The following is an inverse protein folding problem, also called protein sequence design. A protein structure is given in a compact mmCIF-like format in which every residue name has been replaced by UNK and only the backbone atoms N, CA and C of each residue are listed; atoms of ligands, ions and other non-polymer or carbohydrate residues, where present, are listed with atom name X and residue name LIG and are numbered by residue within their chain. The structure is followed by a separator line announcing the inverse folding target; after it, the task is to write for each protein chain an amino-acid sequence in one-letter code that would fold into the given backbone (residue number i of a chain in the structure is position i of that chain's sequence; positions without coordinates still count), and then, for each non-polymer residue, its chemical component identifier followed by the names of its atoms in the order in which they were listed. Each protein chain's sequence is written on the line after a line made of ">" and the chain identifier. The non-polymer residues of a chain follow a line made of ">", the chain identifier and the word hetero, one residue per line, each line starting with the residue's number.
data_IF_612381158108
#
_entry.id   IF_612381158108
#
_cell.length_a   1.000
_cell.length_b   1.000
_cell.length_c   1.000
_cell.angle_alpha   90.00
_cell.angle_beta   90.00
_cell.angle_gamma   90.00
#
_symmetry.space_group_name_H-M   'P 1'
#
loop_
_entity.id
_entity.type
_entity.pdbx_description
1 polymer ?
#
# COMPACT_ATOMS: atom_id res chain seq x y z
N UNK A 1 4.22 -24.71 64.58
CA UNK A 1 3.81 -23.49 63.52
C UNK A 1 5.70 -23.13 62.93
N UNK A 2 5.68 -23.63 61.31
CA UNK A 2 4.23 -23.40 60.34
C UNK A 2 5.43 -23.15 59.31
N UNK A 3 6.09 -24.16 58.64
CA UNK A 3 6.89 -23.84 57.23
C UNK A 3 5.75 -24.48 56.23
N UNK A 4 5.41 -22.96 55.58
CA UNK A 4 4.94 -23.62 53.99
C UNK A 4 5.97 -23.94 53.26
N UNK A 5 5.53 -24.36 51.88
CA UNK A 5 6.48 -24.70 50.51
C UNK A 5 7.08 -23.19 50.00
N UNK A 6 8.08 -23.48 49.55
CA UNK A 6 8.67 -22.11 48.70
C UNK A 6 8.18 -22.49 47.30
N UNK A 7 7.31 -22.10 47.10
CA UNK A 7 7.15 -21.68 45.45
C UNK A 7 8.60 -21.38 44.88
N UNK A 8 8.78 -22.70 44.35
CA UNK A 8 9.97 -22.20 43.02
C UNK A 8 9.49 -21.26 41.82
N UNK A 9 9.55 -19.92 41.88
CA UNK A 9 9.07 -19.50 41.10
C UNK A 9 9.95 -19.91 39.91
N UNK A 10 9.53 -21.24 38.57
CA UNK A 10 10.18 -21.05 37.26
C UNK A 10 10.38 -19.95 36.57
N UNK A 11 12.11 -19.73 36.18
CA UNK A 11 12.70 -18.52 35.25
C UNK A 11 11.66 -18.62 34.26
N UNK A 12 11.02 -18.09 33.66
CA UNK A 12 10.84 -17.67 32.08
C UNK A 12 11.97 -18.76 31.14
N UNK A 13 11.66 -19.98 30.57
CA UNK A 13 12.95 -20.56 29.85
C UNK A 13 13.19 -19.44 28.70
N UNK A 14 14.34 -19.79 28.33
CA UNK A 14 15.45 -18.61 27.53
C UNK A 14 14.82 -18.79 25.99
N UNK A 15 14.20 -20.56 25.50
CA UNK A 15 13.76 -19.82 24.44
C UNK A 15 12.27 -19.55 23.94
N UNK A 16 11.19 -19.48 25.40
CA UNK A 16 10.43 -18.27 24.84
C UNK A 16 10.76 -16.83 24.97
N UNK A 17 12.24 -16.39 24.89
CA UNK A 17 12.74 -15.18 24.48
C UNK A 17 12.71 -15.38 23.12
N UNK A 18 13.13 -16.56 22.60
CA UNK A 18 13.59 -16.53 21.22
C UNK A 18 12.30 -16.27 20.51
N UNK A 19 11.58 -17.07 20.63
CA UNK A 19 10.07 -16.77 19.44
C UNK A 19 9.48 -15.44 19.28
N UNK A 20 9.75 -14.33 20.23
CA UNK A 20 9.59 -12.80 20.45
C UNK A 20 11.21 -11.87 19.00
N UNK A 21 12.10 -13.05 18.50
CA UNK A 21 12.96 -12.08 18.07
C UNK A 21 13.51 -12.76 16.69
N UNK A 22 12.26 -13.20 15.89
CA UNK A 22 12.52 -13.32 14.69
C UNK A 22 12.07 -11.91 14.20
N UNK A 23 12.65 -10.57 14.52
CA UNK A 23 12.50 -9.63 13.62
C UNK A 23 12.64 -10.07 11.92
N UNK A 24 11.71 -10.06 11.78
CA UNK A 24 11.40 -10.74 10.10
C UNK A 24 11.81 -9.43 9.23
N UNK A 25 13.28 -9.67 8.42
CA UNK A 25 14.07 -8.16 8.13
C UNK A 25 13.78 -8.20 7.22
N UNK A 26 13.07 -7.34 5.99
CA UNK A 26 12.47 -7.25 4.87
C UNK A 26 13.45 -6.49 4.18
N UNK A 27 13.61 -6.69 3.00
CA UNK A 27 14.38 -5.83 1.55
C UNK A 27 13.72 -4.89 1.67
N UNK A 28 14.17 -3.02 1.59
CA UNK A 28 13.64 -2.16 1.10
C UNK A 28 14.21 -1.83 0.00
N UNK A 29 13.29 -2.00 -1.05
CA UNK A 29 13.55 -1.86 -3.15
C UNK A 29 13.42 -0.65 -3.06
N UNK A 30 12.66 0.22 -2.52
CA UNK A 30 11.90 2.20 -3.18
C UNK A 30 11.22 2.53 -2.24
N UNK A 31 11.51 4.15 -2.25
CA UNK A 31 11.06 4.58 -1.17
C UNK A 31 10.91 6.10 -1.59
N UNK A 32 9.61 6.56 -1.06
CA UNK A 32 9.82 7.71 -1.26
C UNK A 32 9.27 9.15 0.02
N UNK A 33 9.69 9.74 0.20
CA UNK A 33 9.27 10.22 1.77
C UNK A 33 8.24 11.43 1.44
N UNK A 34 7.55 12.34 2.13
CA UNK A 34 6.53 13.03 2.47
C UNK A 34 5.54 12.81 0.84
N UNK A 35 5.04 11.42 1.07
CA UNK A 35 3.85 11.29 0.61
C UNK A 35 3.07 11.45 1.90
N UNK A 36 1.75 12.37 1.44
CA UNK A 36 0.96 12.79 2.31
C UNK A 36 -0.66 11.89 2.01
N UNK A 37 -1.06 11.64 3.52
CA UNK A 37 -2.53 11.67 3.44
C UNK A 37 -3.32 12.32 4.18
N UNK A 38 -4.48 12.94 3.34
CA UNK A 38 -4.81 13.74 4.13
C UNK A 38 -6.12 13.76 5.01
N UNK A 39 -6.73 14.15 6.08
CA UNK A 39 -7.91 13.43 6.84
C UNK A 39 -8.49 14.77 6.07
N UNK A 40 -8.47 15.65 6.20
CA UNK A 40 -9.39 16.71 6.34
C UNK A 40 -8.76 18.45 5.42
N UNK A 41 -9.68 18.67 4.92
CA UNK A 41 -8.73 20.00 4.18
C UNK A 41 -7.55 20.86 5.10
N UNK A 42 -7.80 20.82 6.18
CA UNK A 42 -6.87 21.38 6.86
C UNK A 42 -5.89 21.04 6.90
N UNK A 43 -4.67 21.60 6.55
CA UNK A 43 -3.03 21.10 6.46
C UNK A 43 -2.65 20.73 7.97
N UNK A 44 -3.47 20.88 8.95
CA UNK A 44 -2.63 20.80 10.10
C UNK A 44 -3.14 18.83 10.73
N UNK A 45 -4.27 18.43 9.72
CA UNK A 45 -4.66 16.77 9.60
C UNK A 45 -3.97 16.21 8.92
N UNK A 46 -3.29 16.82 7.74
CA UNK A 46 -1.98 15.89 6.68
C UNK A 46 -1.11 14.92 7.73
N UNK A 47 -0.89 14.01 7.46
CA UNK A 47 0.06 12.86 7.67
C UNK A 47 1.05 12.73 6.91
N UNK A 48 2.43 13.12 7.38
CA UNK A 48 3.36 12.89 6.33
C UNK A 48 3.82 10.85 6.34
N UNK A 49 4.43 10.26 5.52
CA UNK A 49 4.66 8.93 5.60
C UNK A 49 5.79 8.92 4.25
N UNK A 50 6.27 7.93 4.48
CA UNK A 50 7.10 7.08 3.03
C UNK A 50 5.97 6.12 2.59
N UNK A 51 5.69 5.90 1.18
CA UNK A 51 5.42 5.18 0.48
C UNK A 51 6.52 4.32 -0.18
N UNK A 52 6.74 2.89 0.05
CA UNK A 52 7.59 1.92 0.04
C UNK A 52 7.35 0.93 -1.24
N UNK A 53 8.49 0.34 -1.58
CA UNK A 53 8.14 -1.42 -2.16
C UNK A 53 9.32 -2.01 -1.13
N UNK A 54 8.45 -3.05 -0.41
CA UNK A 54 9.77 -4.24 0.04
C UNK A 54 9.55 -5.41 -0.38
N UNK A 55 10.40 -5.92 -0.25
CA UNK A 55 10.42 -7.57 -0.60
C UNK A 55 10.86 -8.55 0.70
N UNK A 56 9.31 -9.45 0.63
CA UNK A 56 9.41 -10.06 2.44
C UNK A 56 10.51 -11.30 2.42
N UNK A 57 10.50 -12.19 3.21
CA UNK A 57 11.61 -13.42 3.54
C UNK A 57 10.84 -14.47 2.64
N UNK A 58 9.57 -14.42 1.68
CA UNK A 58 9.25 -15.17 0.46
C UNK A 58 9.64 -14.71 -0.36
N UNK A 59 10.18 -14.00 -0.25
CA UNK A 59 10.87 -12.83 -2.03
C UNK A 59 9.05 -12.10 -2.75
N UNK A 60 8.56 -12.52 -2.08
CA UNK A 60 7.32 -11.90 -2.62
C UNK A 60 7.32 -10.20 -2.18
N UNK A 61 6.69 -9.53 -3.10
CA UNK A 61 6.94 -7.97 -3.35
C UNK A 61 4.92 -7.77 -2.59
N UNK A 62 5.71 -6.36 -1.91
CA UNK A 62 4.84 -5.55 -1.18
C UNK A 62 4.75 -4.20 -1.67
N UNK A 63 3.66 -3.43 -1.96
CA UNK A 63 3.55 -1.67 -1.95
C UNK A 63 2.86 -2.04 0.20
N UNK A 64 3.67 -0.94 0.85
CA UNK A 64 3.54 -0.20 1.78
C UNK A 64 3.55 1.14 1.69
N UNK A 65 2.68 1.99 2.73
CA UNK A 65 2.75 3.37 2.93
C UNK A 65 2.63 3.28 4.84
N UNK A 66 3.65 3.97 5.37
CA UNK A 66 3.70 4.54 6.46
C UNK A 66 3.96 5.35 7.24
N UNK A 67 3.13 6.08 8.41
CA UNK A 67 3.42 7.21 8.80
C UNK A 67 4.92 7.31 9.30
N UNK A 68 5.38 8.60 8.83
CA UNK A 68 6.52 8.46 9.83
C UNK A 68 6.43 8.83 11.25
N UNK A 69 5.58 9.23 11.56
CA UNK A 69 5.41 9.31 13.23
C UNK A 69 5.51 7.90 13.76
N UNK A 70 5.58 6.67 12.96
CA UNK A 70 5.39 5.45 13.17
C UNK A 70 6.85 5.26 13.14
N UNK A 71 7.44 5.21 12.41
CA UNK A 71 9.03 4.99 12.38
C UNK A 71 10.05 5.29 13.14
N UNK A 72 11.23 4.64 13.41
CA UNK A 72 12.01 5.08 14.66
C UNK A 72 13.22 5.67 13.71
N UNK A 73 13.85 6.68 13.97
CA UNK A 73 15.03 7.09 13.45
C UNK A 73 15.73 6.42 12.97
N UNK A 74 16.01 5.24 12.98
CA UNK A 74 16.66 4.48 12.16
C UNK A 74 15.97 3.76 11.14
N UNK A 75 14.94 3.69 11.17
CA UNK A 75 13.87 2.95 9.90
C UNK A 75 13.90 4.10 8.98
N UNK A 76 13.73 5.64 9.36
CA UNK A 76 13.77 6.24 8.82
C UNK A 76 14.82 6.95 7.74
N UNK A 77 16.27 6.64 8.50
CA UNK A 77 17.24 7.02 7.65
C UNK A 77 17.24 5.59 6.44
N UNK A 78 16.81 4.48 6.74
CA UNK A 78 17.46 3.12 6.10
C UNK A 78 15.99 3.74 4.69
N UNK A 79 15.15 4.35 4.85
CA UNK A 79 13.92 5.11 4.27
C UNK A 79 14.18 5.82 2.85
N UNK A 80 15.16 6.85 4.10
CA UNK A 80 15.85 8.06 2.87
C UNK A 80 17.34 7.15 2.25
N UNK A 81 18.11 6.68 2.63
CA UNK A 81 18.93 5.92 2.07
C UNK A 81 18.73 5.18 0.57
N UNK A 82 17.70 4.32 0.74
CA UNK A 82 17.12 3.90 -0.72
C UNK A 82 16.31 4.68 -1.44
N UNK A 83 16.01 5.76 -1.04
CA UNK A 83 15.53 6.87 -1.75
C UNK A 83 16.03 8.05 -2.56
N UNK A 84 17.42 7.95 -1.76
CA UNK A 84 18.60 8.70 -2.47
C UNK A 84 19.27 7.73 -3.33
N UNK A 85 18.67 6.66 -3.28
CA UNK A 85 20.15 5.48 -4.53
C UNK A 85 19.49 5.73 -6.18
N UNK A 86 20.84 5.91 -6.98
CA UNK A 86 20.53 6.56 -8.20
C UNK A 86 20.14 5.54 -8.91
N UNK A 87 19.99 4.25 -8.23
CA UNK A 87 20.17 2.97 -9.45
C UNK A 87 18.63 2.82 -10.29
N UNK A 88 18.38 3.46 -9.72
CA UNK A 88 16.49 3.71 -10.72
C UNK A 88 16.65 4.90 -12.01
N UNK A 89 17.51 5.67 -12.08
CA UNK A 89 17.37 6.65 -13.04
C UNK A 89 18.61 7.00 -14.08
N UNK A 90 19.56 5.65 -14.24
CA UNK A 90 20.83 5.82 -15.16
C UNK A 90 20.07 5.02 -16.34
N UNK A 91 19.36 4.33 -16.50
CA UNK A 91 18.99 3.28 -17.45
C UNK A 91 18.06 3.78 -18.70
N UNK A 92 17.87 5.17 -19.05
CA UNK A 92 17.19 5.66 -19.71
C UNK A 92 17.79 6.92 -20.49
N UNK A 93 19.37 6.95 -20.74
CA UNK A 93 20.33 7.96 -21.22
C UNK A 93 21.19 7.33 -22.29
N UNK A 94 21.07 6.06 -22.98
CA UNK A 94 21.14 5.52 -24.17
C UNK A 94 20.54 4.15 -24.93
N UNK A 95 19.80 4.69 -25.83
CA UNK A 95 19.35 3.77 -26.53
C UNK A 95 20.48 2.50 -27.59
N UNK A 96 21.05 1.92 -26.87
CA UNK A 96 21.72 0.59 -27.88
C UNK A 96 22.54 0.23 -26.60
N UNK A 97 21.88 -0.94 -25.91
CA UNK A 97 22.39 -2.48 -25.32
C UNK A 97 21.43 -2.72 -24.90
N UNK A 98 20.47 -4.22 -25.96
CA UNK A 98 19.62 -4.91 -25.48
C UNK A 98 19.78 -6.01 -24.81
N UNK A 99 20.71 -6.26 -23.87
CA UNK A 99 21.64 -7.30 -23.11
C UNK A 99 22.01 -6.65 -21.37
N UNK A 100 21.46 -5.33 -21.09
CA UNK A 100 21.73 -4.80 -19.84
C UNK A 100 20.30 -5.27 -18.51
N UNK A 101 19.35 -6.16 -19.48
CA UNK A 101 18.20 -6.25 -18.61
C UNK A 101 18.44 -6.91 -17.37
N UNK A 102 19.06 -7.96 -17.56
CA UNK A 102 19.88 -9.01 -16.47
C UNK A 102 20.38 -8.32 -15.51
N UNK A 103 21.26 -7.04 -16.06
CA UNK A 103 22.39 -6.33 -14.51
C UNK A 103 21.97 -5.86 -14.26
N UNK A 104 20.26 -4.90 -13.99
CA UNK A 104 20.12 -4.48 -12.87
C UNK A 104 19.52 -5.46 -11.12
N UNK A 105 19.18 -6.61 -11.24
CA UNK A 105 19.16 -7.45 -10.85
C UNK A 105 20.42 -7.68 -9.67
N UNK A 106 21.46 -7.37 -10.34
CA UNK A 106 23.03 -7.45 -9.69
C UNK A 106 23.45 -6.48 -9.24
N UNK A 107 22.47 -5.29 -9.29
CA UNK A 107 23.24 -3.89 -8.05
C UNK A 107 21.90 -4.27 -6.62
N UNK A 108 21.22 -5.92 -6.57
CA UNK A 108 20.03 -6.27 -5.55
C UNK A 108 20.89 -5.78 -3.88
N UNK A 109 22.47 -5.58 -4.38
CA UNK A 109 22.93 -5.42 -2.58
C UNK A 109 23.24 -4.32 -1.92
N UNK A 110 23.07 -3.43 -3.03
CA UNK A 110 23.67 -2.00 -2.30
C UNK A 110 22.91 -0.46 -2.16
N UNK A 111 21.73 -0.81 -2.70
CA UNK A 111 20.48 0.41 -2.74
C UNK A 111 19.02 -0.70 -1.72
N UNK A 112 19.56 -1.55 -1.04
CA UNK A 112 18.85 -2.21 -0.25
C UNK A 112 19.08 -2.15 0.96
N UNK A 113 18.15 -1.42 2.16
CA UNK A 113 17.57 -1.61 3.49
C UNK A 113 17.08 -2.37 3.80
N UNK A 114 17.41 -3.46 5.48
CA UNK A 114 16.88 -3.97 6.28
C UNK A 114 16.35 -3.32 6.94
N UNK A 115 14.61 -3.28 6.83
CA UNK A 115 13.87 -2.72 8.04
C UNK A 115 13.00 -3.64 8.80
N UNK A 116 13.18 -3.21 10.61
CA UNK A 116 12.39 -3.78 11.03
C UNK A 116 10.45 -3.92 10.71
N UNK A 117 9.88 -4.85 11.18
CA UNK A 117 8.53 -4.64 11.47
C UNK A 117 7.97 -4.51 12.49
N UNK A 118 8.79 -4.08 13.54
CA UNK A 118 8.22 -3.62 15.04
C UNK A 118 7.16 -2.64 15.50
N UNK A 119 7.22 -1.60 14.66
CA UNK A 119 6.24 -0.71 14.34
C UNK A 119 5.07 -1.18 14.34
N UNK A 120 4.71 -1.70 13.37
CA UNK A 120 3.60 -2.52 12.89
C UNK A 120 3.00 -3.61 14.18
N UNK A 121 3.81 -4.12 15.23
CA UNK A 121 3.26 -4.90 16.34
C UNK A 121 3.22 -3.74 17.32
N UNK A 122 3.81 -3.10 17.86
CA UNK A 122 3.56 -2.14 19.03
C UNK A 122 2.34 -1.15 18.76
N UNK A 123 1.77 -1.27 17.28
CA UNK A 123 0.43 -0.75 17.02
C UNK A 123 -0.87 -0.58 18.71
N UNK A 124 -0.42 -1.49 19.57
CA UNK A 124 -1.13 -1.45 21.12
C UNK A 124 -1.47 -0.37 21.61
N UNK A 125 -0.43 1.29 21.14
CA UNK A 125 -0.45 1.83 21.86
C UNK A 125 -0.60 3.32 20.84
N UNK A 126 -1.21 3.13 20.10
CA UNK A 126 -0.86 3.84 18.83
C UNK A 126 -1.68 5.08 18.17
N UNK A 127 -1.50 6.36 17.90
CA UNK A 127 -2.23 7.14 17.93
C UNK A 127 -2.87 6.98 16.18
N UNK A 128 -4.33 7.83 16.28
CA UNK A 128 -5.01 7.92 15.15
C UNK A 128 -4.47 7.42 14.16
N UNK A 129 -3.02 7.92 13.81
CA UNK A 129 -2.62 7.45 12.03
C UNK A 129 -1.99 6.32 12.03
N UNK A 130 -2.01 5.46 12.74
CA UNK A 130 -1.28 3.97 12.61
C UNK A 130 -2.85 3.21 11.42
N UNK A 131 -4.15 3.67 11.78
CA UNK A 131 -4.91 3.59 10.91
C UNK A 131 -5.16 3.58 9.20
N UNK A 132 -4.23 4.49 9.15
CA UNK A 132 -3.95 5.06 7.58
C UNK A 132 -2.66 4.09 7.26
N UNK A 133 -2.16 3.44 7.92
CA UNK A 133 -0.64 2.24 7.69
C UNK A 133 -1.11 1.13 6.75
N UNK A 134 -0.77 0.87 5.31
CA UNK A 134 -0.89 -0.17 5.23
C UNK A 134 0.46 -0.86 4.24
N UNK A 135 0.13 -2.16 4.12
CA UNK A 135 1.39 -3.20 3.73
C UNK A 135 0.07 -3.96 2.77
N UNK A 136 0.47 -3.94 1.27
CA UNK A 136 -0.37 -5.09 0.42
C UNK A 136 0.60 -5.64 -0.38
N UNK A 137 0.22 -7.05 -1.31
CA UNK A 137 0.95 -7.64 -1.92
C UNK A 137 0.76 -6.63 -3.33
N UNK A 138 1.84 -6.37 -3.98
CA UNK A 138 2.07 -6.39 -5.30
C UNK A 138 0.89 -7.38 -6.00
N UNK A 139 0.60 -8.61 -6.18
CA UNK A 139 -0.35 -9.34 -6.85
C UNK A 139 -1.59 -8.74 -6.38
N UNK A 140 -2.08 -8.35 -5.28
CA UNK A 140 -3.25 -7.80 -5.19
C UNK A 140 -4.07 -6.47 -5.87
N UNK A 141 -3.03 -5.78 -6.49
CA UNK A 141 -2.94 -4.64 -6.75
C UNK A 141 -3.73 -4.52 -8.46
N UNK A 142 -5.05 -4.16 -8.59
CA UNK A 142 -5.44 -4.70 -10.11
C UNK A 142 -5.32 -2.90 -10.81
N UNK A 143 -5.56 -1.83 -10.25
CA UNK A 143 -4.84 -0.57 -10.84
C UNK A 143 -4.65 0.59 -9.75
N UNK A 144 -3.86 1.34 -10.63
CA UNK A 144 -2.91 2.55 -10.09
C UNK A 144 -4.20 3.78 -10.55
N UNK A 145 -4.89 4.72 -9.96
CA UNK A 145 -5.13 6.07 -10.18
C UNK A 145 -4.17 7.21 -10.14
N UNK A 146 -3.87 7.43 -11.16
CA UNK A 146 -2.40 8.94 -11.13
C UNK A 146 -3.18 9.86 -11.30
N UNK A 147 -2.70 11.20 -10.95
CA UNK A 147 -2.87 12.59 -11.48
C UNK A 147 -1.54 12.89 -11.40
N UNK A 148 -0.91 13.16 -12.33
CA UNK A 148 0.60 13.72 -12.16
C UNK A 148 0.21 15.66 -11.59
N UNK A 149 1.25 16.38 -11.02
CA UNK A 149 1.13 17.56 -10.77
C UNK A 149 1.07 18.46 -12.42
N UNK A 150 -0.17 19.66 -12.06
CA UNK A 150 0.06 20.31 -12.98
C UNK A 150 -0.27 21.77 -12.86
N UNK A 151 -0.44 22.79 -13.36
CA UNK A 151 -0.51 24.03 -13.09
C UNK A 151 -1.52 24.54 -11.92
N UNK A 152 -2.72 24.01 -12.07
CA UNK A 152 -3.55 24.13 -11.26
C UNK A 152 -3.65 23.25 -9.98
N UNK A 153 -2.71 22.05 -9.92
CA UNK A 153 -2.41 21.11 -8.82
C UNK A 153 -1.07 20.83 -8.85
N UNK A 154 -0.53 21.14 -7.53
CA UNK A 154 0.72 21.21 -7.78
C UNK A 154 1.35 20.40 -7.01
N UNK A 155 0.38 19.52 -6.39
CA UNK A 155 0.72 17.99 -6.05
C UNK A 155 0.21 16.75 -7.17
N UNK A 156 1.12 16.22 -7.36
CA UNK A 156 0.44 14.52 -7.81
C UNK A 156 -0.07 13.99 -6.95
N UNK A 157 -1.22 12.64 -7.12
CA UNK A 157 -1.49 11.96 -6.52
C UNK A 157 -2.06 10.52 -6.66
N UNK A 158 -2.13 9.24 -5.99
CA UNK A 158 -1.95 8.12 -6.41
C UNK A 158 -3.61 7.66 -5.45
N UNK A 159 -3.84 7.16 -5.66
CA UNK A 159 -5.10 6.03 -5.59
C UNK A 159 -5.07 4.84 -5.96
N UNK A 160 -4.50 3.19 -4.99
CA UNK A 160 -4.57 2.20 -5.34
C UNK A 160 -5.76 1.29 -5.17
N UNK A 161 -6.19 0.76 -5.95
CA UNK A 161 -7.58 -0.48 -5.93
C UNK A 161 -7.03 -1.42 -5.89
N UNK A 162 -7.52 -2.06 -5.27
CA UNK A 162 -7.07 -3.45 -4.82
C UNK A 162 -7.87 -5.02 -5.74
N UNK A 163 -7.68 -6.14 -5.59
CA UNK A 163 -8.39 -7.49 -6.31
C UNK A 163 -9.86 -7.50 -4.99
N UNK A 164 -9.95 -7.56 -4.33
CA UNK A 164 -11.23 -6.83 -3.01
C UNK A 164 -12.15 -6.17 -3.55
N UNK A 165 -11.79 -4.85 -4.41
CA UNK A 165 -13.13 -4.01 -4.70
C UNK A 165 -12.75 -2.77 -3.60
N UNK A 166 -11.83 -3.30 -2.53
CA UNK A 166 -11.38 -1.56 -2.12
C UNK A 166 -10.15 -0.61 -2.89
N UNK A 167 -10.47 0.54 -2.64
CA UNK A 167 -9.56 1.50 -2.84
C UNK A 167 -9.20 2.01 -1.77
N UNK A 168 -7.64 1.81 -1.62
CA UNK A 168 -7.44 2.48 -0.25
C UNK A 168 -7.00 4.50 -0.46
N UNK A 169 -6.92 5.15 0.72
CA UNK A 169 -6.82 6.29 0.62
C UNK A 169 -5.51 7.08 -0.35
N UNK A 170 -6.65 8.77 -0.93
CA UNK A 170 -5.53 8.69 -1.82
C UNK A 170 -4.30 9.31 -0.75
N UNK A 171 -3.51 9.49 -1.69
CA UNK A 171 -1.74 9.74 -1.12
C UNK A 171 -1.49 11.23 -2.46
N UNK A 172 -0.95 12.22 -1.86
CA UNK A 172 -0.06 12.84 -2.61
C UNK A 172 1.24 13.34 -2.07
N UNK A 173 1.82 13.16 -3.58
CA UNK A 173 3.25 13.58 -3.38
C UNK A 173 3.90 15.42 -3.15
N UNK A 174 4.46 15.68 -2.10
CA UNK A 174 4.76 16.55 -1.70
C UNK A 174 6.77 16.88 -2.39
N UNK A 175 6.91 16.36 -3.37
CA UNK A 175 8.41 16.41 -4.06
C UNK A 175 9.53 17.46 -3.25
N UNK A 176 8.61 18.61 -3.63
CA UNK A 176 9.19 20.17 -2.55
C UNK A 176 9.79 19.43 -1.73
N UNK A 177 9.34 18.41 -0.73
CA UNK A 177 9.59 18.12 0.73
C UNK A 177 10.61 16.64 0.78
N UNK A 178 10.86 16.08 -0.56
CA UNK A 178 11.21 14.97 -0.30
C UNK A 178 12.52 14.65 -0.05
N UNK A 179 13.62 14.52 0.31
CA UNK A 179 15.01 13.98 0.83
C UNK A 179 15.61 14.29 -0.72
N UNK A 180 15.45 13.17 -1.47
CA UNK A 180 16.15 13.48 -2.82
C UNK A 180 15.98 14.41 -3.55
N UNK A 181 14.62 15.27 -3.88
CA UNK A 181 14.35 16.61 -4.26
C UNK A 181 14.83 17.68 -3.40
N UNK A 182 15.30 17.57 -2.43
CA UNK A 182 15.65 18.63 -1.32
C UNK A 182 17.31 18.68 -1.64
N UNK A 183 18.26 17.40 -1.73
CA UNK A 183 19.55 16.89 -2.08
C UNK A 183 19.50 17.78 -3.54
N UNK A 184 18.51 17.64 -4.44
CA UNK A 184 18.56 18.24 -5.81
C UNK A 184 19.03 16.70 -6.82
N UNK A 185 18.90 15.80 -6.18
CA UNK A 185 18.64 14.41 -6.57
C UNK A 185 17.63 13.70 -7.94
N UNK A 186 16.99 14.48 -7.87
CA UNK A 186 16.28 14.29 -8.47
C UNK A 186 15.04 15.23 -9.02
N UNK A 187 14.07 15.56 -10.06
CA UNK A 187 13.25 16.44 -10.35
C UNK A 187 12.46 15.90 -10.87
N UNK A 188 11.79 14.58 -11.02
CA UNK A 188 10.53 13.58 -11.48
C UNK A 188 10.14 13.75 -10.10
N UNK A 189 8.72 13.64 -10.84
CA UNK A 189 7.43 13.37 -10.19
C UNK A 189 7.54 11.60 -9.07
N UNK A 190 7.38 12.21 -7.71
CA UNK A 190 7.71 10.39 -6.95
C UNK A 190 6.48 9.54 -7.23
N UNK A 191 5.16 9.61 -7.61
CA UNK A 191 4.53 9.08 -8.42
C UNK A 191 5.17 8.19 -10.20
N UNK A 192 5.89 8.97 -10.59
CA UNK A 192 6.40 8.14 -12.09
C UNK A 192 7.41 7.37 -11.70
N UNK A 193 8.27 8.07 -10.82
CA UNK A 193 9.09 7.24 -10.08
C UNK A 193 8.96 5.67 -9.88
N UNK A 194 7.65 5.61 -9.02
CA UNK A 194 7.35 4.30 -8.09
C UNK A 194 6.48 3.84 -9.34
N UNK A 195 6.14 4.21 -10.43
CA UNK A 195 5.26 3.84 -12.04
C UNK A 195 6.56 2.92 -12.39
N UNK A 196 7.54 3.41 -12.63
CA UNK A 196 8.42 3.00 -13.46
C UNK A 196 9.33 1.59 -12.58
N UNK A 197 9.30 1.73 -11.35
CA UNK A 197 9.95 0.95 -10.54
C UNK A 197 9.07 -0.36 -10.40
N UNK A 198 7.31 -0.29 -10.46
CA UNK A 198 6.83 -1.16 -10.26
C UNK A 198 6.29 -2.12 -12.05
N UNK A 199 6.56 -0.94 -12.97
CA UNK A 199 7.24 -1.64 -14.37
C UNK A 199 8.15 -2.56 -14.60
N UNK A 200 9.16 -3.05 -13.65
CA UNK A 200 10.10 -3.98 -13.46
C UNK A 200 9.51 -5.02 -13.23
N UNK A 201 8.42 -5.53 -12.36
CA UNK A 201 8.03 -6.54 -11.50
C UNK A 201 7.00 -7.35 -12.00
N UNK A 202 5.81 -6.28 -13.06
CA UNK A 202 4.53 -6.41 -13.12
C UNK A 202 4.54 -5.31 -14.72
N UNK A 203 3.65 -6.08 -15.67
CA UNK A 203 3.64 -5.43 -16.85
C UNK A 203 1.70 -5.32 -16.72
N UNK A 204 2.22 -3.37 -16.76
CA UNK A 204 1.20 -1.95 -16.65
C UNK A 204 0.64 -1.77 -17.86
N UNK A 205 -0.40 -1.54 -17.98
CA UNK A 205 -1.17 -1.11 -19.03
C UNK A 205 -1.93 0.52 -18.70
N UNK A 206 -1.72 1.35 -19.25
CA UNK A 206 -2.59 2.53 -19.13
C UNK A 206 -4.06 1.86 -19.85
N UNK A 207 -5.20 2.51 -19.08
CA UNK A 207 -6.03 2.11 -19.55
C UNK A 207 -6.91 3.37 -20.84
N UNK A 208 -7.61 2.96 -21.32
CA UNK A 208 -7.84 3.37 -22.85
C UNK A 208 -9.09 4.33 -22.42
N UNK A 209 -9.89 4.37 -21.80
CA UNK A 209 -10.69 5.33 -21.00
C UNK A 209 -10.71 6.12 -19.83
N UNK A 210 -9.70 5.80 -19.43
CA UNK A 210 -8.59 6.85 -18.50
C UNK A 210 -8.07 7.27 -18.93
N UNK A 211 -6.97 7.98 -18.99
CA UNK A 211 -5.62 8.21 -18.82
C UNK A 211 -4.83 8.25 -17.86
N UNK A 212 -5.63 8.76 -16.47
CA UNK A 212 -4.45 8.21 -15.60
C UNK A 212 -4.71 6.78 -14.80
N UNK A 213 -5.62 5.75 -15.20
CA UNK A 213 -5.79 4.88 -14.83
C UNK A 213 -4.68 3.87 -15.44
N UNK A 214 -3.99 3.24 -14.73
CA UNK A 214 -3.03 2.13 -14.79
C UNK A 214 -3.16 0.87 -14.56
N UNK A 215 -3.18 -0.85 -15.40
CA UNK A 215 -4.05 -1.73 -14.82
C UNK A 215 -2.73 -2.56 -14.94
N UNK A 216 -2.61 -3.88 -13.78
CA UNK A 216 -1.82 -4.11 -13.28
C UNK A 216 -2.29 -5.79 -14.13
N UNK A 217 -1.97 -6.53 -15.47
CA UNK A 217 -2.10 -7.35 -16.06
C UNK A 217 -1.52 -8.58 -15.91
N UNK A 218 -0.21 -8.87 -15.23
CA UNK A 218 0.70 -10.47 -15.16
C UNK A 218 1.95 -9.95 -14.79
N UNK A 219 2.65 -10.44 -14.15
CA UNK A 219 3.65 -10.59 -13.52
C UNK A 219 4.98 -10.75 -14.16
N UNK A 220 6.02 -10.03 -14.28
CA UNK A 220 7.22 -10.32 -14.70
C UNK A 220 8.37 -11.28 -14.20
N UNK A 221 7.45 -11.01 -12.91
CA UNK A 221 8.42 -11.89 -11.53
C UNK A 221 7.97 -13.34 -11.52
N UNK A 222 8.40 -14.09 -10.78
CA UNK A 222 7.82 -15.58 -10.32
C UNK A 222 7.24 -15.32 -9.14
N UNK A 223 7.85 -14.67 -8.29
CA UNK A 223 7.37 -13.88 -6.98
C UNK A 223 6.50 -13.39 -6.48
N UNK A 224 5.18 -12.81 -7.98
CA UNK A 224 4.29 -12.19 -7.64
C UNK A 224 3.09 -12.98 -8.15
N UNK A 225 2.21 -13.27 -7.53
CA UNK A 225 0.85 -13.90 -7.85
C UNK A 225 0.07 -12.97 -7.84
N UNK A 226 -0.77 -13.03 -9.14
CA UNK A 226 -2.26 -11.73 -9.27
C UNK A 226 -3.51 -12.60 -8.48
N UNK A 227 -3.74 -11.67 -7.67
CA UNK A 227 -5.03 -12.04 -7.20
C UNK A 227 -6.25 -12.15 -8.30
N UNK A 228 -7.30 -12.84 -8.21
CA UNK A 228 -8.21 -13.03 -8.94
C UNK A 228 -9.38 -11.93 -8.51
N UNK A 229 -9.53 -11.01 -9.32
CA UNK A 229 -10.64 -9.68 -9.60
C UNK A 229 -11.75 -10.45 -8.46
N UNK A 230 -12.69 -10.80 -7.05
CA UNK A 230 -13.64 -10.79 -6.70
C UNK A 230 -14.54 -9.71 -6.60
N UNK A 231 -15.16 -10.08 -7.92
CA UNK A 231 -16.56 -8.90 -8.32
C UNK A 231 -17.83 -9.90 -7.09
N UNK A 232 -18.22 -8.76 -6.75
CA UNK A 232 -19.44 -9.17 -5.53
C UNK A 232 -20.47 -9.97 -6.21
N UNK A 233 -21.18 -10.70 -6.66
CA UNK A 233 -22.05 -11.42 -7.31
C UNK A 233 -23.47 -10.59 -6.94
N UNK A 234 -24.04 -9.89 -7.88
CA UNK A 234 -25.15 -9.17 -7.53
C UNK A 234 -26.23 -10.10 -7.41
N UNK A 235 -26.49 -11.14 -6.30
CA UNK A 235 -27.48 -11.70 -6.12
C UNK A 235 -28.51 -11.27 -5.86
N UNK A 236 -29.46 -11.15 -6.83
CA UNK A 236 -30.92 -11.30 -7.12
C UNK A 236 -31.73 -11.23 -5.38
N UNK A 237 -32.13 -9.98 -5.28
CA UNK A 237 -33.37 -9.36 -4.51
C UNK A 237 -34.05 -8.71 -4.76
N UNK A 238 -34.83 -8.85 -5.41
CA UNK A 238 -36.14 -7.77 -5.92
C UNK A 238 -37.36 -7.75 -6.83
N UNK A 239 -37.84 -9.39 -6.38
CA UNK A 239 -39.06 -9.42 -7.33
C UNK A 239 -40.03 -8.94 -6.97
N UNK A 240 -40.90 -8.25 -8.15
CA UNK A 240 -41.72 -6.45 -8.88
C UNK A 240 -43.36 -8.29 -8.15
N UNK A 241 -44.15 -6.91 -6.72
CA UNK A 241 -45.29 -7.91 -6.64
C UNK A 241 -46.49 -7.81 -7.99
N UNK A 242 -46.65 -9.38 -8.42
CA UNK A 242 -48.40 -9.35 -9.27
C UNK A 242 -48.97 -10.17 -8.54
N UNK A 243 -50.03 -9.48 -9.05
CA UNK A 243 -51.68 -9.92 -8.45
C UNK A 243 -51.74 -10.31 -6.83
N UNK A 244 -53.47 -9.64 -7.30
CA UNK A 244 -54.09 -9.55 -8.06
C UNK A 244 -54.95 -11.12 -7.64
N UNK A 245 -56.12 -10.45 -6.48
CA UNK A 245 -56.77 -11.59 -6.18
C UNK A 245 -58.55 -11.06 -5.85
N UNK A 246 -59.46 -11.06 -6.84
CA UNK A 246 -60.77 -11.11 -6.85
C UNK A 246 -61.32 -12.18 -6.43
N UNK A 247 -62.51 -11.77 -5.30
CA UNK A 247 -63.51 -12.55 -5.50
C UNK A 247 -64.75 -11.43 -4.48
N UNK A 248 -65.48 -11.01 -4.94
CA UNK A 248 -67.09 -10.87 -4.44
C UNK A 248 -67.58 -11.72 -3.43
N UNK A 249 -68.38 -11.39 -2.65
CA UNK A 249 -69.83 -11.13 -2.31
C UNK A 249 -70.54 -10.75 -0.98
N UNK A 250 -71.82 -10.41 -1.59
CA UNK A 250 -73.03 -9.68 -0.68
C UNK A 250 -72.65 -9.47 0.76
N UNK A 251 -73.79 -8.21 0.71
CA UNK A 251 -75.15 -7.64 1.27
C UNK A 251 -75.11 -6.91 1.67
N UNK A 252 -75.96 -5.65 1.45
CA UNK A 252 -76.69 -4.62 1.80
C UNK A 252 -77.08 -4.48 3.11
N UNK A 253 -78.09 -3.31 3.84
CA UNK A 253 -78.54 -2.92 2.98
C UNK A 253 -78.28 -0.88 4.50
N UNK A 254 -78.47 0.21 3.41
CA UNK A 254 -79.17 1.35 3.59
C UNK A 254 -79.14 1.90 5.43
N UNK A 255 -78.34 2.93 5.63
CA UNK A 255 -79.28 4.29 5.43
C UNK A 255 -78.78 5.97 5.47
N UNK A 256 -79.34 6.50 4.61
CA UNK A 256 -79.13 7.93 4.99
C UNK A 256 -78.97 8.62 5.98
N UNK A 257 -78.74 9.92 6.37
CA UNK A 257 -78.85 11.15 5.83
C UNK A 257 -77.55 11.95 6.22
#
# INVERSE_FOLDING_TARGET
>A
MGGGPVEETSSPDLSDYCILSEVSRVRLLYSRSKVYVYRSADKRDRISGFICVVQGPDDQYYIAWTPEALLSEHDKEAYVQVELCPSFYEGQLDASTSELQTSMLVYENEGSALVSTEALSQARSITSVANYAFCKPVGDIVSLLMHPPSLTQWYGSLIINLANGTSLAPMWFHDDESASTLLGMTRHWGGDELMVWMSHIMVIERAKDDPGRYEFRSSKSPHVSLSQQTTPAASTILTKPTDGVDRSQSAGPSTST
#
